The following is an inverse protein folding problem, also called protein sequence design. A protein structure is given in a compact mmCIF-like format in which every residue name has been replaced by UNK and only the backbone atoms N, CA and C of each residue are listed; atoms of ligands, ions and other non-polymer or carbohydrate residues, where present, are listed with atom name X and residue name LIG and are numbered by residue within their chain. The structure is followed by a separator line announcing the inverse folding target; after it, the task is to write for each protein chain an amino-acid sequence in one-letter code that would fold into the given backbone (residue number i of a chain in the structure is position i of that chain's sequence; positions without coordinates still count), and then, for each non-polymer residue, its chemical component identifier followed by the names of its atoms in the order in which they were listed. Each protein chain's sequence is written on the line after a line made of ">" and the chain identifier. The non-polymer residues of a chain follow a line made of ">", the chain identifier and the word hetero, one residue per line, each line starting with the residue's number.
data_IF_885712468335
#
_entry.id   IF_885712468335
#
_cell.length_a   1.000
_cell.length_b   1.000
_cell.length_c   1.000
_cell.angle_alpha   90.00
_cell.angle_beta   90.00
_cell.angle_gamma   90.00
#
_symmetry.space_group_name_H-M   'P 1'
#
loop_
_entity.id
_entity.type
_entity.pdbx_description
1 polymer ?
#
# COMPACT_ATOMS: atom_id res chain seq x y z
N UNK A 1 -5.91 0.88 8.66
CA UNK A 1 -5.26 0.06 8.42
C UNK A 1 -4.95 -0.35 7.39
N UNK A 2 -4.01 -1.16 6.56
CA UNK A 2 -2.97 -1.25 5.62
C UNK A 2 -2.43 -2.69 5.82
N UNK A 3 -2.59 -3.95 5.07
CA UNK A 3 -1.89 -5.07 5.22
C UNK A 3 -0.39 -4.62 4.58
N UNK A 4 0.56 -5.13 4.51
CA UNK A 4 1.89 -4.74 3.77
C UNK A 4 1.64 -6.61 3.53
N UNK A 5 1.44 -6.32 2.13
CA UNK A 5 1.64 -6.93 0.61
C UNK A 5 2.66 -7.42 -0.18
N UNK A 6 4.10 -7.89 0.53
CA UNK A 6 4.79 -7.81 -0.32
C UNK A 6 6.39 -9.20 -0.18
N UNK A 7 5.58 -10.43 1.06
CA UNK A 7 6.15 -11.36 1.43
C UNK A 7 6.21 -12.32 0.41
N UNK A 8 7.54 -12.76 0.18
CA UNK A 8 7.91 -13.56 -1.44
C UNK A 8 6.96 -14.73 -1.54
N UNK A 9 6.76 -15.27 -0.54
CA UNK A 9 5.96 -16.46 -0.18
C UNK A 9 4.43 -16.32 -0.89
N UNK A 10 3.89 -14.98 -1.07
CA UNK A 10 2.55 -14.30 -1.16
C UNK A 10 2.72 -14.15 -2.91
N UNK A 11 3.87 -14.33 -3.48
CA UNK A 11 4.06 -14.21 -4.76
C UNK A 11 4.05 -15.88 -5.76
N UNK A 12 4.18 -16.66 -5.11
CA UNK A 12 4.09 -18.22 -5.11
C UNK A 12 2.93 -18.44 -4.93
N UNK A 13 1.78 -17.55 -4.93
CA UNK A 13 0.02 -18.39 -4.72
C UNK A 13 -0.51 -17.34 -6.20
N UNK A 14 -1.53 -17.66 -6.49
CA UNK A 14 -2.57 -17.00 -7.30
C UNK A 14 -3.16 -16.08 -7.20
N UNK A 15 -3.24 -15.17 -7.83
CA UNK A 15 -3.60 -14.02 -8.02
C UNK A 15 -5.26 -14.04 -6.66
N UNK A 16 -5.95 -14.89 -6.79
CA UNK A 16 -7.37 -15.43 -6.60
C UNK A 16 -7.41 -15.79 -5.46
N UNK A 17 -6.43 -16.61 -4.69
CA UNK A 17 -6.07 -17.31 -3.15
C UNK A 17 -5.70 -16.06 -2.87
N UNK A 18 -4.18 -14.80 -2.79
CA UNK A 18 -3.97 -13.47 -2.42
C UNK A 18 -5.35 -12.78 -2.37
N UNK A 19 -5.93 -12.67 -3.06
CA UNK A 19 -7.41 -11.69 -2.75
C UNK A 19 -8.61 -12.04 -1.68
N UNK A 20 -8.42 -13.38 -1.88
CA UNK A 20 -9.29 -14.11 -0.79
C UNK A 20 -8.85 -13.95 0.41
N UNK A 21 -7.34 -14.10 0.86
CA UNK A 21 -6.77 -13.94 1.63
C UNK A 21 -6.87 -12.39 2.51
N UNK A 22 -6.89 -11.01 1.55
CA UNK A 22 -6.63 -9.87 1.74
C UNK A 22 -8.40 -9.51 2.24
N UNK A 23 -9.28 -10.35 1.28
CA UNK A 23 -10.92 -10.45 1.53
C UNK A 23 -10.66 -10.38 3.16
N UNK A 24 -10.08 -11.93 3.66
CA UNK A 24 -10.36 -12.44 4.96
C UNK A 24 -9.29 -11.35 5.70
N UNK A 25 -8.75 -10.61 5.75
CA UNK A 25 -7.83 -9.38 6.62
C UNK A 25 -8.93 -8.56 6.57
N UNK A 26 -9.77 -8.09 5.61
CA UNK A 26 -10.22 -7.01 5.46
C UNK A 26 -11.64 -6.71 6.54
N UNK A 27 -12.08 -8.22 6.43
CA UNK A 27 -13.20 -8.71 7.34
C UNK A 27 -13.11 -8.72 9.09
N UNK A 28 -11.42 -9.18 9.36
CA UNK A 28 -11.32 -9.37 10.58
C UNK A 28 -10.96 -8.32 11.09
N UNK A 29 -10.10 -7.05 10.34
CA UNK A 29 -9.61 -6.03 10.98
C UNK A 29 -10.91 -5.10 11.13
N UNK A 30 -12.29 -4.90 10.02
CA UNK A 30 -13.40 -4.17 10.34
C UNK A 30 -14.21 -4.92 11.48
N UNK A 31 -14.13 -6.06 12.04
CA UNK A 31 -14.55 -6.82 12.82
C UNK A 31 -13.85 -6.33 14.30
N UNK A 32 -12.75 -5.96 13.91
CA UNK A 32 -11.88 -5.32 15.32
C UNK A 32 -12.59 -3.69 15.63
N UNK A 33 -13.17 -2.83 14.66
CA UNK A 33 -13.32 -1.70 14.53
C UNK A 33 -12.68 -0.84 13.92
N UNK A 34 -11.55 -1.31 12.97
CA UNK A 34 -11.10 -0.80 12.03
C UNK A 34 -12.17 0.29 10.84
N UNK A 35 -12.49 1.18 10.47
CA UNK A 35 -13.56 1.34 9.75
C UNK A 35 -12.81 1.47 8.19
N UNK A 36 -11.58 1.04 7.84
CA UNK A 36 -10.55 1.22 6.67
C UNK A 36 -10.01 0.40 6.47
N UNK A 37 -9.69 0.04 5.63
CA UNK A 37 -9.05 -1.22 5.26
C UNK A 37 -7.55 -1.12 3.94
N UNK A 38 -6.51 -1.09 3.86
CA UNK A 38 -6.17 -1.53 2.23
C UNK A 38 -4.76 -1.98 2.53
N UNK A 39 -4.72 -2.20 0.92
CA UNK A 39 -3.20 -2.91 0.69
C UNK A 39 -2.02 -2.16 0.42
N UNK A 40 -0.89 -2.20 1.16
CA UNK A 40 0.33 -1.70 0.77
C UNK A 40 0.81 -2.70 0.23
N UNK A 41 2.05 -2.40 -0.86
CA UNK A 41 2.79 -3.40 -1.66
C UNK A 41 3.12 -2.70 -2.67
N UNK A 42 4.87 -3.23 -3.48
CA UNK A 42 4.96 -2.71 -4.28
C UNK A 42 4.01 -2.66 -5.63
N UNK A 43 4.51 -1.56 -6.45
CA UNK A 43 3.19 -1.25 -7.76
C UNK A 43 3.22 -2.42 -8.70
N UNK A 44 4.78 -3.03 -8.54
CA UNK A 44 4.43 -4.45 -9.86
C UNK A 44 4.17 -5.91 -9.52
N UNK A 45 3.33 -5.33 -8.71
CA UNK A 45 2.84 -6.83 -7.53
C UNK A 45 1.36 -6.35 -8.17
N UNK A 46 1.00 -5.53 -8.61
CA UNK A 46 -0.50 -4.80 -8.82
C UNK A 46 -1.02 -5.82 -10.21
N UNK A 47 -1.94 -6.46 -10.43
CA UNK A 47 -2.07 -8.10 -11.38
C UNK A 47 -1.01 -8.79 -11.72
N UNK A 48 -0.58 -8.71 -10.57
CA UNK A 48 0.47 -9.93 -11.14
C UNK A 48 0.53 -10.74 -9.66
N UNK A 49 0.10 -10.20 -8.55
CA UNK A 49 0.16 -11.15 -7.35
C UNK A 49 -1.09 -10.87 -6.40
N UNK A 50 -1.84 -9.77 -6.64
CA UNK A 50 -2.98 -9.02 -5.85
C UNK A 50 -3.88 -7.76 -7.01
N UNK A 51 -5.28 -8.19 -6.95
CA UNK A 51 -5.67 -7.08 -7.52
C UNK A 51 -6.40 -6.00 -6.60
N UNK A 52 -5.89 -4.86 -7.08
CA UNK A 52 -6.40 -3.54 -6.42
C UNK A 52 -8.34 -3.51 -6.69
N UNK A 53 -8.85 -2.64 -5.91
CA UNK A 53 -10.61 -2.57 -6.20
C UNK A 53 -10.75 -1.19 -5.59
N UNK A 54 -12.32 -1.03 -5.40
CA UNK A 54 -13.19 -0.05 -5.12
C UNK A 54 -12.87 0.14 -3.36
N UNK A 55 -12.66 -1.27 -2.90
CA UNK A 55 -12.45 -1.32 -1.36
C UNK A 55 -11.31 -1.14 -0.92
N UNK A 56 -10.02 -1.36 -1.62
CA UNK A 56 -8.80 -1.14 -1.56
C UNK A 56 -7.66 -0.68 -2.88
N UNK A 57 -7.79 0.73 -3.10
CA UNK A 57 -7.12 1.56 -3.94
C UNK A 57 -5.99 1.73 -4.19
N UNK A 58 -5.41 1.31 -2.64
CA UNK A 58 -3.89 0.72 -2.70
C UNK A 58 -2.78 1.87 -2.01
N UNK A 59 -1.82 1.77 -0.88
CA UNK A 59 -0.47 2.39 -1.14
C UNK A 59 0.46 1.89 -2.07
N UNK A 60 0.89 2.06 -2.82
CA UNK A 60 2.02 1.58 -3.82
C UNK A 60 3.50 2.60 -3.66
N UNK A 61 4.35 1.37 -3.45
CA UNK A 61 5.70 1.62 -3.60
C UNK A 61 6.06 1.84 -4.64
N UNK A 62 7.08 3.12 -5.29
CA UNK A 62 7.80 2.94 -6.24
C UNK A 62 9.05 3.72 -5.82
N UNK A 63 10.00 3.43 -6.56
CA UNK A 63 11.17 4.31 -6.11
C UNK A 63 12.34 5.30 -6.69
N UNK A 64 11.35 6.29 -7.94
CA UNK A 64 11.89 6.63 -8.59
C UNK A 64 13.39 7.56 -8.02
N UNK A 65 14.14 7.66 -8.92
CA UNK A 65 15.38 8.34 -9.17
C UNK A 65 15.50 10.02 -8.84
N UNK A 66 14.11 10.69 -8.78
CA UNK A 66 13.76 11.89 -8.89
C UNK A 66 12.10 11.87 -8.90
N UNK A 67 11.45 11.96 -7.17
CA UNK A 67 9.96 11.92 -6.94
C UNK A 67 9.77 13.07 -7.47
N UNK A 68 8.89 13.57 -8.36
CA UNK A 68 8.24 14.63 -8.71
C UNK A 68 6.74 14.18 -8.90
N UNK A 69 5.99 15.22 -8.64
CA UNK A 69 4.47 15.80 -8.78
C UNK A 69 3.90 14.37 -7.84
N UNK A 70 3.03 13.67 -9.01
CA UNK A 70 2.10 12.93 -8.33
C UNK A 70 2.02 11.90 -9.01
N UNK A 71 2.21 10.05 -8.52
CA UNK A 71 1.90 9.07 -9.06
C UNK A 71 1.14 7.89 -8.41
N UNK A 72 0.40 7.22 -9.16
CA UNK A 72 -0.70 6.29 -8.75
C UNK A 72 -2.19 7.00 -8.58
N UNK A 73 -2.21 8.06 -9.28
CA UNK A 73 -3.14 8.96 -8.48
C UNK A 73 -5.24 8.30 -8.41
N UNK A 74 -4.61 6.94 -9.48
CA UNK A 74 -6.10 6.09 -8.33
C UNK A 74 -5.92 5.59 -6.84
N UNK A 75 -4.74 5.39 -7.51
CA UNK A 75 -4.34 4.88 -5.87
C UNK A 75 -4.65 5.90 -4.62
N UNK A 76 -4.55 5.17 -3.12
CA UNK A 76 -4.76 6.05 -2.23
C UNK A 76 -3.15 7.05 -1.47
N UNK A 77 -2.21 6.33 -1.71
CA UNK A 77 -0.93 7.00 -1.68
C UNK A 77 0.09 6.05 -2.34
N UNK A 78 1.17 6.61 -2.58
CA UNK A 78 2.51 6.52 -3.19
C UNK A 78 3.79 6.49 -2.13
N UNK A 79 4.52 5.51 -1.91
CA UNK A 79 5.63 5.64 -1.16
C UNK A 79 6.73 5.78 -2.24
N UNK A 80 7.51 6.71 -2.48
CA UNK A 80 8.28 7.15 -3.21
C UNK A 80 10.41 7.17 -3.11
N UNK A 81 10.14 6.68 -1.25
CA UNK A 81 11.07 6.38 -1.19
C UNK A 81 11.35 5.22 0.25
N UNK A 82 12.72 4.98 0.28
CA UNK A 82 12.55 3.87 1.57
C UNK A 82 13.70 4.26 2.31
N UNK A 83 14.60 5.78 1.68
CA UNK A 83 16.14 6.10 2.34
C UNK A 83 15.81 7.68 2.18
N UNK A 84 15.31 8.65 2.38
CA UNK A 84 15.26 9.99 2.65
C UNK A 84 15.68 10.27 4.48
N UNK A 85 16.43 11.21 3.93
CA UNK A 85 16.41 11.93 5.36
C UNK A 85 16.74 13.40 5.83
N UNK A 86 15.20 13.63 6.41
CA UNK A 86 14.87 14.80 6.89
C UNK A 86 16.11 15.34 7.73
N UNK A 87 16.08 16.76 7.81
CA UNK A 87 16.79 17.55 8.64
C UNK A 87 16.73 17.13 9.95
N UNK A 88 17.48 17.25 10.54
CA UNK A 88 17.29 16.61 12.40
C UNK A 88 17.32 15.69 12.23
N UNK A 89 16.93 14.49 11.77
CA UNK A 89 16.64 12.56 11.66
C UNK A 89 17.80 12.10 11.46
N UNK A 90 18.03 11.16 12.35
CA UNK A 90 19.65 10.26 12.38
C UNK A 90 19.49 9.44 11.51
N UNK A 91 18.42 8.93 11.36
CA UNK A 91 17.69 8.02 10.21
C UNK A 91 17.13 8.01 8.92
N UNK A 92 17.25 7.17 7.71
CA UNK A 92 16.71 7.02 6.80
C UNK A 92 15.11 6.57 7.08
N UNK A 93 14.17 6.74 6.26
CA UNK A 93 12.79 7.41 6.28
C UNK A 93 12.27 6.66 5.20
N UNK A 94 11.20 5.80 4.86
CA UNK A 94 10.24 5.49 4.14
C UNK A 94 9.48 7.20 4.02
N UNK A 95 8.85 7.47 3.06
CA UNK A 95 8.17 8.59 2.60
C UNK A 95 7.60 8.45 1.58
N UNK A 96 6.05 8.95 2.10
CA UNK A 96 5.19 8.97 1.24
C UNK A 96 4.14 10.13 1.25
N UNK A 97 3.10 9.89 -0.47
CA UNK A 97 2.97 10.92 -0.42
C UNK A 97 1.26 10.80 -0.88
N UNK A 98 0.26 10.99 -0.10
CA UNK A 98 -1.71 10.59 0.02
C UNK A 98 -1.58 11.72 -1.49
N UNK A 99 -2.61 10.62 -2.29
CA UNK A 99 -3.14 11.44 -3.31
C UNK A 99 -4.39 11.66 -2.89
N UNK A 100 -4.97 11.30 -1.76
CA UNK A 100 -6.36 11.72 -1.52
C UNK A 100 -6.20 11.64 0.29
N UNK A 101 -7.45 12.53 0.62
CA UNK A 101 -7.47 11.86 1.89
C UNK A 101 -8.10 10.59 2.63
N UNK A 102 -8.12 9.65 2.20
CA UNK A 102 -8.38 8.09 2.78
C UNK A 102 -7.65 7.75 4.24
N UNK A 103 -6.78 8.33 4.33
CA UNK A 103 -5.71 8.07 5.47
C UNK A 103 -6.00 9.36 6.70
N UNK A 104 -6.65 10.45 6.19
CA UNK A 104 -6.70 11.46 7.26
C UNK A 104 -7.80 11.25 8.03
N UNK A 105 -8.48 10.51 7.98
CA UNK A 105 -9.50 10.21 9.11
C UNK A 105 -10.34 8.81 9.28
N UNK A 106 -11.14 8.29 10.54
CA UNK A 106 -11.86 7.62 10.57
C UNK A 106 -13.01 7.44 10.20
#
# INVERSE_FOLDING_TARGET
>A
MAVDFEAPKLAHLSIATNDRNIKAFNKVVKAAGFSKTDIYTNANWVDSYVSMNTANLGWLANYPNNPTGKKYVAANAWQWTSNFKFAGQAGKLDVSQLNNSYYLND
#
